data_IF_605386800991
#
_entry.id   IF_605386800991
#
_cell.length_a   1.000
_cell.length_b   1.000
_cell.length_c   1.000
_cell.angle_alpha   90.00
_cell.angle_beta   90.00
_cell.angle_gamma   90.00
#
_symmetry.space_group_name_H-M   'P 1'
#
loop_
_entity.id
_entity.type
_entity.pdbx_description
1 polymer ?
#
# COMPACT_ATOMS: atom_id res chain seq x y z
N UNK A 1 -5.97 -4.30 -4.76
CA UNK A 1 -6.25 -3.83 -3.43
C UNK A 1 -5.93 -4.19 -2.46
N UNK A 2 -4.87 -5.40 -2.64
CA UNK A 2 -4.15 -6.51 -2.24
C UNK A 2 -3.35 -5.72 -0.59
N UNK A 3 -2.58 -4.83 -1.55
CA UNK A 3 -1.45 -3.91 -0.40
C UNK A 3 -2.42 -3.19 0.77
N UNK A 4 -3.39 -2.60 0.64
CA UNK A 4 -4.40 -1.80 1.53
C UNK A 4 -5.20 -2.50 2.27
N UNK A 5 -5.48 -3.77 2.05
CA UNK A 5 -6.42 -4.96 2.92
C UNK A 5 -5.43 -5.51 3.87
N UNK A 6 -3.95 -5.91 3.19
CA UNK A 6 -3.55 -6.77 3.94
C UNK A 6 -2.39 -5.70 5.19
N UNK A 7 -2.49 -4.44 5.01
CA UNK A 7 -2.30 -3.51 6.24
C UNK A 7 -2.91 -3.40 7.33
N UNK A 8 -4.32 -3.81 6.77
CA UNK A 8 -5.40 -3.26 7.28
C UNK A 8 -5.93 -4.56 8.24
N UNK A 9 -6.11 -6.12 7.38
CA UNK A 9 -6.53 -7.44 8.28
C UNK A 9 -5.45 -8.07 8.80
N UNK A 10 -4.11 -7.49 8.44
CA UNK A 10 -2.42 -8.59 9.12
C UNK A 10 -1.92 -7.27 9.77
N UNK A 11 -1.61 -8.70 11.09
CA UNK A 11 0.13 -7.92 11.41
C UNK A 11 1.28 -7.50 10.71
N UNK A 12 1.52 -6.49 10.93
CA UNK A 12 2.81 -6.37 9.97
C UNK A 12 3.91 -6.05 10.80
N UNK A 13 4.98 -6.52 10.56
CA UNK A 13 6.55 -5.98 11.56
C UNK A 13 7.63 -5.44 11.11
N UNK A 14 7.56 -5.19 9.08
CA UNK A 14 8.09 -4.78 8.05
C UNK A 14 7.88 -4.41 7.22
N UNK A 15 8.43 -3.29 5.95
CA UNK A 15 8.08 -3.43 4.46
C UNK A 15 8.76 -5.34 4.34
N UNK A 16 9.50 -5.57 4.85
CA UNK A 16 10.09 -7.03 4.41
C UNK A 16 8.84 -7.84 4.65
N UNK A 17 8.46 -7.90 5.97
CA UNK A 17 7.64 -8.83 6.22
C UNK A 17 6.21 -8.66 5.14
N UNK A 18 5.43 -7.46 4.88
CA UNK A 18 4.50 -7.43 4.48
C UNK A 18 4.88 -7.94 2.74
N UNK A 19 5.74 -7.70 2.25
CA UNK A 19 6.47 -7.90 1.12
C UNK A 19 6.49 -9.32 0.81
N UNK A 20 6.88 -10.69 2.17
CA UNK A 20 6.50 -11.74 2.01
C UNK A 20 4.90 -12.30 2.03
N UNK A 21 4.52 -11.57 3.01
CA UNK A 21 2.86 -11.71 2.74
C UNK A 21 2.01 -11.74 1.36
N UNK A 22 2.26 -10.55 0.70
CA UNK A 22 1.91 -10.00 -0.44
C UNK A 22 2.57 -11.26 -1.69
N UNK A 23 3.40 -12.48 -1.31
CA UNK A 23 4.15 -12.43 -2.47
C UNK A 23 5.03 -11.86 -3.04
N UNK A 24 5.54 -10.62 -3.34
CA UNK A 24 5.78 -9.47 -3.74
C UNK A 24 7.54 -9.09 -3.66
N UNK A 25 8.23 -8.66 -4.54
CA UNK A 25 9.63 -8.35 -4.09
C UNK A 25 9.69 -6.66 -3.46
N UNK A 26 10.45 -6.71 -2.01
CA UNK A 26 10.35 -5.42 -1.38
C UNK A 26 10.83 -4.22 -2.30
N UNK A 27 11.03 -4.06 -2.42
CA UNK A 27 11.26 -2.70 -3.42
C UNK A 27 10.22 -2.68 -3.99
N UNK A 28 9.68 -3.41 -5.11
CA UNK A 28 8.13 -2.73 -5.52
C UNK A 28 6.90 -2.72 -4.24
N UNK A 29 6.93 -3.57 -3.31
CA UNK A 29 6.08 -3.12 -2.30
C UNK A 29 6.80 -1.48 -1.69
N UNK A 30 7.93 -1.38 -1.81
CA UNK A 30 8.13 0.44 -0.84
C UNK A 30 7.93 0.91 -2.20
N UNK A 31 7.88 1.11 -3.31
CA UNK A 31 7.52 2.24 -4.14
C UNK A 31 5.97 2.12 -4.08
N UNK A 32 5.64 1.25 -3.67
CA UNK A 32 4.10 1.32 -3.18
C UNK A 32 3.66 2.08 -1.91
N UNK A 33 4.24 1.08 -0.98
CA UNK A 33 4.02 2.44 -0.08
C UNK A 33 4.36 4.02 0.05
N UNK A 34 5.34 4.56 -1.00
CA UNK A 34 5.69 5.47 -0.86
C UNK A 34 5.02 6.03 -1.39
N UNK A 35 4.44 5.71 -2.20
CA UNK A 35 3.39 6.52 -3.02
C UNK A 35 2.17 6.88 -2.01
N UNK A 36 1.83 5.67 -1.50
CA UNK A 36 0.63 5.59 -0.55
C UNK A 36 0.82 6.81 0.63
N UNK A 37 2.41 7.16 1.17
CA UNK A 37 2.45 7.57 2.04
C UNK A 37 2.71 9.35 1.34
N UNK A 38 2.52 9.75 0.49
CA UNK A 38 3.34 10.50 -0.52
C UNK A 38 1.31 11.34 -0.39
N UNK A 39 0.65 10.25 -0.80
CA UNK A 39 -0.75 10.49 -0.80
C UNK A 39 -2.03 10.83 0.65
N UNK A 40 -1.16 10.58 1.46
CA UNK A 40 -1.57 10.61 2.80
C UNK A 40 -2.58 9.42 3.42
N UNK A 41 -2.54 7.90 2.55
CA UNK A 41 -3.51 6.81 2.64
C UNK A 41 -2.68 6.11 4.25
N UNK A 42 -1.42 6.04 4.04
CA UNK A 42 -0.66 5.08 5.42
C UNK A 42 0.91 6.10 6.07
N UNK A 43 0.31 6.13 7.52
CA UNK A 43 1.95 6.45 7.96
C UNK A 43 3.44 5.16 8.32
N UNK A 44 4.38 5.71 8.41
CA UNK A 44 5.42 4.73 9.16
C UNK A 44 5.47 5.05 10.58
N UNK A 45 5.27 3.91 11.07
CA UNK A 45 5.58 4.00 12.93
C UNK A 45 7.45 3.41 12.49
N UNK A 46 7.68 3.69 13.67
CA UNK A 46 9.24 3.13 13.51
C UNK A 46 9.32 2.63 14.91
N UNK A 47 9.41 1.28 14.93
CA UNK A 47 9.99 0.07 16.05
C UNK A 47 10.87 -0.52 15.85
N UNK A 48 12.15 -0.24 16.63
CA UNK A 48 13.57 -1.05 16.64
C UNK A 48 14.50 -0.87 15.24
N UNK A 49 14.62 0.07 14.85
CA UNK A 49 14.72 0.70 13.33
C UNK A 49 13.81 0.26 12.05
N UNK A 50 13.07 -0.29 12.24
CA UNK A 50 12.10 -0.83 10.90
C UNK A 50 10.96 -0.13 11.01
N UNK A 51 10.54 0.41 9.99
CA UNK A 51 9.26 0.82 9.42
C UNK A 51 8.02 -0.03 9.19
N UNK A 52 7.27 0.04 10.11
CA UNK A 52 6.11 -0.22 10.16
C UNK A 52 4.90 0.34 9.62
N UNK A 53 4.49 0.17 8.13
CA UNK A 53 3.33 0.74 7.54
C UNK A 53 1.78 0.52 8.19
N UNK A 54 1.12 1.72 8.49
CA UNK A 54 -0.08 1.58 9.01
C UNK A 54 -1.07 2.23 8.66
N UNK A 55 -2.34 2.43 8.49
CA UNK A 55 -3.31 2.77 8.16
C UNK A 55 -3.15 4.32 8.81
N UNK A 56 -3.07 5.97 8.22
CA UNK A 56 -3.48 6.92 8.75
C UNK A 56 -4.78 6.86 9.01
N UNK A 57 -6.05 6.09 8.42
CA UNK A 57 -7.22 6.45 8.32
C UNK A 57 -8.05 5.12 8.76
N UNK A 58 -9.10 5.58 9.72
CA UNK A 58 -9.50 4.17 10.26
C UNK A 58 -10.65 3.16 9.08
N UNK A 59 -10.83 4.19 8.46
CA UNK A 59 -11.93 4.45 7.25
C UNK A 59 -11.49 4.46 5.56
N UNK A 60 -11.11 3.33 4.69
CA UNK A 60 -10.63 3.84 3.47
C UNK A 60 -11.71 3.07 2.96
N UNK A 61 -12.80 4.01 1.86
CA UNK A 61 -12.91 3.65 0.48
C UNK A 61 -12.61 3.37 -0.52
N UNK A 62 -12.05 2.56 -0.97
CA UNK A 62 -11.80 2.37 -2.10
C UNK A 62 -12.71 1.81 -3.66
N UNK A 63 -12.64 2.53 -4.31
CA UNK A 63 -13.49 2.73 -5.69
C UNK A 63 -12.06 2.41 -7.29
N UNK A 64 -12.42 1.16 -7.85
CA UNK A 64 -12.22 0.57 -8.53
C UNK A 64 -12.14 1.46 -9.82
N UNK A 65 -11.50 2.07 -10.85
CA UNK A 65 -12.13 2.79 -11.51
C UNK A 65 -11.26 2.10 -12.91
N UNK A 66 -12.72 1.94 -13.84
CA UNK A 66 -12.25 0.75 -15.24
C UNK A 66 -12.22 2.02 -15.97
N UNK A 67 -11.39 2.43 -16.81
CA UNK A 67 -11.29 3.28 -17.80
C UNK A 67 -11.06 2.88 -18.74
N UNK A 68 -12.35 3.13 -19.72
CA UNK A 68 -12.09 2.80 -21.02
C UNK A 68 -11.61 3.86 -21.37
N UNK A 69 -10.44 3.34 -22.46
CA UNK A 69 -9.87 3.73 -23.76
C UNK A 69 -10.46 4.19 -24.48
N UNK A 70 -11.16 5.93 -25.35
CA UNK A 70 -11.74 6.29 -25.87
C UNK A 70 -10.83 6.38 -27.08
N UNK A 71 -10.64 5.68 -28.09
CA UNK A 71 -10.05 5.69 -29.34
C UNK A 71 -10.20 7.21 -29.45
N UNK A 72 -8.64 8.44 -29.85
CA UNK A 72 -8.69 9.49 -30.27
C UNK A 72 -9.23 8.82 -31.68
N UNK A 73 -9.54 9.94 -32.51
CA UNK A 73 -10.33 9.75 -33.80
C UNK A 73 -8.96 10.27 -34.61
N UNK A 74 -8.95 9.58 -35.48
CA UNK A 74 -7.29 9.97 -36.19
C UNK A 74 -7.63 11.47 -36.91
#
# INVERSE_FOLDING_TARGET
MELIQTIRDEEIESIRDLARKLGRKENVVYDDLKLLFEEGVIDFEEESNRKIPVLRHENIWIRPLVLERKKVPA
#
